data_IF_273209909822
#
_entry.id   IF_273209909822
#
_cell.length_a   1.000
_cell.length_b   1.000
_cell.length_c   1.000
_cell.angle_alpha   90.00
_cell.angle_beta   90.00
_cell.angle_gamma   90.00
#
_symmetry.space_group_name_H-M   'P 1'
#
loop_
_entity.id
_entity.type
_entity.pdbx_description
1 polymer ?
#
# COMPACT_ATOMS: atom_id res chain seq x y z
N UNK A 1 -18.56 -0.69 33.74
CA UNK A 1 -17.82 -1.59 32.97
C UNK A 1 -18.26 -0.86 31.12
N UNK A 2 -16.73 -0.25 30.89
CA UNK A 2 -17.39 -0.07 29.32
C UNK A 2 -17.31 -1.34 28.24
N UNK A 3 -18.07 -1.71 27.79
CA UNK A 3 -18.12 -2.10 26.60
C UNK A 3 -17.91 -1.05 25.39
N UNK A 4 -16.45 -0.96 25.00
CA UNK A 4 -16.08 -0.80 23.61
C UNK A 4 -16.64 -2.03 22.98
N UNK A 5 -18.12 -1.41 22.24
CA UNK A 5 -17.89 -2.27 21.30
C UNK A 5 -17.10 -1.45 19.78
N UNK A 6 -16.25 -2.75 19.45
CA UNK A 6 -15.80 -2.73 18.54
C UNK A 6 -16.45 -2.27 17.15
N UNK A 7 -16.17 -0.74 16.52
CA UNK A 7 -17.05 -0.19 15.90
C UNK A 7 -16.82 -0.79 14.44
N UNK A 8 -17.20 -1.97 13.30
CA UNK A 8 -16.91 -2.75 12.42
C UNK A 8 -16.43 -0.80 11.53
N UNK A 9 -15.70 -1.07 11.35
CA UNK A 9 -14.61 -0.20 10.12
C UNK A 9 -16.22 -0.32 9.20
N UNK A 10 -17.72 0.44 9.25
CA UNK A 10 -18.45 0.31 8.29
C UNK A 10 -18.81 1.27 6.93
N UNK A 11 -17.54 0.70 6.73
CA UNK A 11 -17.31 1.34 5.18
C UNK A 11 -18.13 0.79 4.37
N UNK A 12 -18.87 0.87 3.50
CA UNK A 12 -20.34 0.67 2.13
C UNK A 12 -19.28 -0.13 1.01
N UNK A 13 -18.05 0.26 0.84
CA UNK A 13 -16.96 -0.54 -0.10
C UNK A 13 -17.03 -2.28 1.06
N UNK A 14 -17.01 -2.01 1.95
CA UNK A 14 -16.39 -3.40 2.67
C UNK A 14 -17.43 -3.95 2.93
N UNK A 15 -18.79 -3.63 2.93
CA UNK A 15 -19.85 -4.31 3.19
C UNK A 15 -20.48 -4.67 2.01
N UNK A 16 -20.27 -3.73 0.74
CA UNK A 16 -20.80 -4.92 -0.52
C UNK A 16 -19.49 -5.34 -0.75
N UNK A 17 -18.34 -5.61 -0.70
CA UNK A 17 -17.69 -6.19 -1.20
C UNK A 17 -18.40 -7.77 -0.22
N UNK A 18 -18.71 -7.67 0.84
CA UNK A 18 -19.29 -8.92 1.49
C UNK A 18 -20.47 -9.48 0.93
N UNK A 19 -21.28 -8.25 0.73
CA UNK A 19 -22.48 -9.30 -0.14
C UNK A 19 -21.93 -10.02 -1.49
N UNK A 20 -21.50 -9.80 -2.41
CA UNK A 20 -20.20 -10.34 -3.78
C UNK A 20 -20.35 -11.32 -3.18
N UNK A 21 -19.41 -11.55 -2.16
CA UNK A 21 -18.87 -12.83 -1.68
C UNK A 21 -20.04 -13.59 -1.38
N UNK A 22 -21.08 -13.08 -0.75
CA UNK A 22 -22.34 -14.26 -0.56
C UNK A 22 -22.77 -14.76 -1.89
N UNK A 23 -22.96 -13.61 -2.75
CA UNK A 23 -23.61 -13.67 -4.18
C UNK A 23 -22.85 -15.23 -4.81
N UNK A 24 -21.68 -14.91 -4.94
CA UNK A 24 -20.69 -15.70 -5.52
C UNK A 24 -20.63 -16.98 -4.82
N UNK A 25 -20.88 -16.96 -3.41
CA UNK A 25 -20.97 -18.61 -2.97
C UNK A 25 -22.25 -19.14 -3.23
N UNK A 26 -23.33 -18.42 -3.48
CA UNK A 26 -24.77 -18.71 -4.21
C UNK A 26 -24.61 -19.40 -5.37
N UNK A 27 -24.14 -18.71 -6.54
CA UNK A 27 -23.83 -18.64 -7.55
C UNK A 27 -22.88 -20.32 -8.04
N UNK A 28 -22.02 -20.75 -6.85
CA UNK A 28 -21.07 -21.89 -7.02
C UNK A 28 -19.94 -21.75 -7.93
N UNK A 29 -19.17 -20.06 -7.41
CA UNK A 29 -18.30 -19.56 -7.82
C UNK A 29 -17.39 -19.20 -6.92
N UNK A 30 -17.39 -19.17 -5.81
CA UNK A 30 -16.81 -19.47 -4.46
C UNK A 30 -16.97 -20.67 -3.59
N UNK A 31 -16.02 -21.21 -3.35
CA UNK A 31 -16.25 -22.16 -2.49
C UNK A 31 -16.13 -22.14 -0.94
N UNK A 32 -17.02 -22.65 0.21
CA UNK A 32 -16.68 -22.42 1.48
C UNK A 32 -14.96 -22.10 1.90
N UNK A 33 -13.85 -22.93 1.51
CA UNK A 33 -12.64 -22.66 1.82
C UNK A 33 -12.03 -21.72 0.90
N UNK A 34 -12.40 -20.81 0.09
CA UNK A 34 -11.97 -19.93 -0.84
C UNK A 34 -12.80 -18.72 0.10
N UNK A 35 -14.20 -18.58 0.74
CA UNK A 35 -14.32 -17.66 1.42
C UNK A 35 -13.62 -17.81 2.52
N UNK A 36 -13.16 -18.52 3.57
CA UNK A 36 -12.36 -18.49 4.62
C UNK A 36 -11.04 -17.74 4.28
N UNK A 37 -10.79 -18.30 3.01
CA UNK A 37 -9.07 -17.84 2.90
C UNK A 37 -9.30 -16.00 2.84
N UNK A 38 -10.80 -15.86 2.03
CA UNK A 38 -10.54 -14.16 1.53
C UNK A 38 -11.18 -13.37 3.31
N UNK A 39 -11.41 -13.90 3.61
CA UNK A 39 -11.71 -13.52 5.68
C UNK A 39 -10.76 -13.37 5.76
N UNK A 40 -9.63 -14.35 5.93
CA UNK A 40 -8.81 -14.57 6.74
C UNK A 40 -7.48 -13.66 6.11
N UNK A 41 -7.58 -13.29 5.18
CA UNK A 41 -6.45 -11.88 4.55
C UNK A 41 -7.27 -10.98 4.57
N UNK A 42 -8.34 -10.78 4.71
CA UNK A 42 -8.91 -9.26 5.10
C UNK A 42 -8.62 -9.18 6.66
N UNK A 43 -8.79 -10.30 7.23
CA UNK A 43 -8.25 -9.87 8.90
C UNK A 43 -7.11 -9.11 8.85
N UNK A 44 -6.64 -10.16 8.64
CA UNK A 44 -4.24 -9.61 8.06
C UNK A 44 -4.52 -8.29 7.22
N UNK A 45 -5.10 -7.46 6.96
CA UNK A 45 -5.51 -6.61 6.52
C UNK A 45 -6.02 -5.54 7.45
N UNK A 46 -6.61 -5.62 8.10
CA UNK A 46 -7.18 -5.02 9.13
C UNK A 46 -6.15 -5.00 10.38
N UNK A 47 -5.38 -5.81 10.89
CA UNK A 47 -4.37 -6.12 11.42
C UNK A 47 -3.07 -5.09 11.15
N UNK A 48 -2.77 -5.43 9.96
CA UNK A 48 -1.67 -4.51 9.83
C UNK A 48 -1.99 -2.78 9.71
N UNK A 49 -2.88 -2.76 9.37
CA UNK A 49 -3.29 -1.38 9.46
C UNK A 49 -3.09 -0.62 10.87
N UNK A 50 -3.57 -1.70 11.92
CA UNK A 50 -3.42 -1.43 13.32
C UNK A 50 -2.15 -1.58 14.25
N UNK A 51 -1.57 -2.23 13.54
CA UNK A 51 0.17 -2.59 13.85
C UNK A 51 0.97 -1.33 13.44
N UNK A 52 0.89 -0.33 12.00
CA UNK A 52 1.51 0.59 12.28
C UNK A 52 1.46 1.89 12.84
N UNK A 53 2.31 1.88 14.31
CA UNK A 53 2.06 2.71 15.11
C UNK A 53 3.38 4.48 14.37
N UNK A 54 3.21 5.08 14.93
CA UNK A 54 3.89 6.31 14.06
C UNK A 54 5.22 6.34 14.94
N UNK A 55 6.26 6.25 13.74
CA UNK A 55 7.57 5.70 14.14
C UNK A 55 8.22 4.52 13.62
N UNK A 56 7.18 3.91 14.06
CA UNK A 56 7.45 2.30 13.33
C UNK A 56 7.85 1.96 11.97
N UNK A 57 9.39 0.89 11.85
CA UNK A 57 9.33 0.69 10.41
C UNK A 57 7.73 0.40 9.73
N UNK A 58 8.07 0.75 8.27
CA UNK A 58 7.00 0.50 7.54
C UNK A 58 6.95 -1.23 7.29
N UNK A 59 6.18 -1.68 7.26
CA UNK A 59 5.64 -3.06 6.67
C UNK A 59 4.54 -3.00 5.45
N UNK A 60 5.34 -3.64 4.62
CA UNK A 60 4.90 -4.09 3.44
C UNK A 60 4.52 -5.06 2.48
N UNK A 61 5.37 -5.89 3.68
CA UNK A 61 4.63 -7.23 2.97
C UNK A 61 3.76 -8.09 3.39
N UNK A 62 3.41 -7.86 4.89
CA UNK A 62 2.22 -8.54 5.35
C UNK A 62 1.25 -8.23 4.80
N UNK A 63 0.48 -6.70 4.22
CA UNK A 63 -0.36 -6.40 3.81
C UNK A 63 -0.11 -6.84 1.69
N UNK A 64 0.78 -6.97 1.33
CA UNK A 64 1.10 -7.22 0.35
C UNK A 64 0.44 -8.68 0.45
N UNK A 65 0.87 -9.63 1.07
CA UNK A 65 1.24 -11.16 1.00
C UNK A 65 -0.55 -11.47 1.35
N UNK A 66 -1.61 -10.50 2.44
CA UNK A 66 -2.90 -11.12 2.14
C UNK A 66 -3.80 -10.47 1.00
N UNK A 67 -3.22 -9.00 0.17
CA UNK A 67 -3.52 -9.00 -1.17
C UNK A 67 -3.64 -9.76 -2.22
N UNK A 68 -2.29 -10.67 -2.44
CA UNK A 68 -2.07 -11.65 -3.36
C UNK A 68 -2.72 -12.94 -2.76
N UNK A 69 -3.04 -13.32 -1.39
CA UNK A 69 -3.74 -14.40 -1.66
C UNK A 69 -5.19 -13.70 -2.47
N UNK A 70 -5.97 -12.74 -1.57
CA UNK A 70 -7.62 -12.40 -2.22
C UNK A 70 -7.41 -12.69 -4.14
N UNK A 71 -6.63 -11.87 -4.62
CA UNK A 71 -6.31 -12.18 -5.95
C UNK A 71 -5.85 -13.29 -6.41
N UNK A 72 -5.34 -14.10 -5.94
CA UNK A 72 -5.66 -15.84 -6.15
C UNK A 72 -6.92 -16.18 -6.12
N UNK A 73 -6.98 -16.15 -5.17
CA UNK A 73 -8.67 -16.82 -4.94
C UNK A 73 -9.61 -16.14 -6.01
N UNK A 74 -9.68 -14.37 -6.13
CA UNK A 74 -10.08 -13.99 -7.48
C UNK A 74 -10.04 -14.51 -9.07
N UNK A 75 -8.66 -14.75 -9.01
CA UNK A 75 -8.48 -15.48 -10.13
C UNK A 75 -8.90 -16.55 -10.42
N UNK A 76 -9.17 -17.50 -9.37
CA UNK A 76 -10.44 -18.81 -9.99
C UNK A 76 -11.58 -18.85 -9.89
N UNK A 77 -12.21 -17.75 -9.31
CA UNK A 77 -13.59 -17.59 -9.58
C UNK A 77 -14.08 -17.06 -11.12
N UNK A 78 -15.48 -18.03 -11.29
CA UNK A 78 -15.80 -17.79 -12.33
C UNK A 78 -16.21 -16.49 -12.94
N UNK A 79 -16.65 -15.91 -14.02
CA UNK A 79 -17.35 -14.87 -14.62
C UNK A 79 -19.06 -14.85 -14.74
N UNK A 80 -19.52 -13.89 -13.87
CA UNK A 80 -19.54 -12.80 -14.05
C UNK A 80 -18.78 -12.02 -12.47
N UNK A 81 -18.96 -12.93 -11.62
CA UNK A 81 -18.61 -12.98 -9.98
C UNK A 81 -17.31 -11.92 -10.08
N UNK A 82 -16.22 -12.78 -10.88
CA UNK A 82 -14.88 -12.21 -10.54
C UNK A 82 -14.67 -11.06 -11.20
N UNK A 83 -14.69 -10.28 -11.83
CA UNK A 83 -15.29 -8.72 -12.43
C UNK A 83 -16.45 -7.70 -10.91
N UNK A 84 -16.65 -8.38 -10.49
CA UNK A 84 -17.16 -7.69 -9.22
C UNK A 84 -16.88 -7.96 -8.36
N UNK A 85 -16.26 -9.16 -7.73
CA UNK A 85 -15.60 -9.29 -6.67
C UNK A 85 -13.92 -7.96 -6.82
N UNK A 86 -13.72 -8.28 -7.64
CA UNK A 86 -12.05 -7.35 -8.45
C UNK A 86 -12.28 -5.87 -8.01
N UNK A 87 -13.42 -5.56 -8.62
CA UNK A 87 -13.76 -4.14 -8.73
C UNK A 87 -14.28 -3.49 -7.27
N UNK A 88 -14.65 -4.33 -6.19
CA UNK A 88 -15.18 -4.44 -5.01
C UNK A 88 -14.14 -4.12 -4.01
N UNK A 89 -13.28 -5.23 -4.49
CA UNK A 89 -12.19 -5.33 -3.96
C UNK A 89 -10.75 -4.72 -3.60
N UNK A 90 -10.83 -3.75 -5.82
CA UNK A 90 -10.39 -2.65 -5.42
C UNK A 90 -10.54 -0.95 -4.52
N UNK A 91 -11.99 -1.07 -4.26
CA UNK A 91 -12.69 0.03 -4.14
C UNK A 91 -12.37 -0.46 -2.42
N UNK A 92 -12.33 -1.35 -1.22
CA UNK A 92 -11.70 -1.94 -0.45
C UNK A 92 -10.58 -1.68 -0.21
N UNK A 93 -9.61 -1.63 -1.33
CA UNK A 93 -8.11 -1.29 -1.33
C UNK A 93 -7.69 -0.10 -1.14
N UNK A 94 -8.29 1.03 -1.88
CA UNK A 94 -8.52 2.14 -2.07
C UNK A 94 -8.70 3.20 -0.81
N UNK A 95 -10.12 2.69 0.19
CA UNK A 95 -10.50 3.37 1.02
C UNK A 95 -9.55 2.70 2.61
N UNK A 96 -8.69 1.48 2.21
CA UNK A 96 -8.18 1.51 2.99
C UNK A 96 -7.00 2.06 3.68
N UNK A 97 -6.78 3.38 2.82
CA UNK A 97 -5.71 4.26 2.80
C UNK A 97 -5.55 4.87 4.90
N UNK A 98 -3.90 5.01 5.15
CA UNK A 98 -3.52 5.32 6.62
C UNK A 98 -4.71 6.43 6.55
N UNK A 99 -5.51 6.94 7.49
CA UNK A 99 -6.06 7.49 8.09
C UNK A 99 -4.86 8.92 7.94
N UNK A 100 -5.99 10.04 7.01
CA UNK A 100 -5.14 11.53 6.68
C UNK A 100 -5.07 11.75 8.46
N UNK A 101 -3.34 12.25 8.39
CA UNK A 101 -3.14 12.91 9.63
C UNK A 101 -3.78 13.99 9.72
N UNK A 102 -4.22 14.81 10.68
CA UNK A 102 -4.69 15.96 10.89
C UNK A 102 -3.56 17.10 10.46
N UNK A 103 -2.02 16.78 10.48
CA UNK A 103 -0.74 17.20 9.86
C UNK A 103 -0.96 17.35 8.28
N UNK A 104 0.12 18.74 7.97
CA UNK A 104 0.27 18.97 6.74
C UNK A 104 0.73 17.49 6.03
N UNK A 105 0.39 16.81 4.54
CA UNK A 105 0.85 16.17 3.93
C UNK A 105 2.27 16.20 3.39
N UNK A 106 3.32 15.85 4.07
CA UNK A 106 4.86 16.05 4.12
C UNK A 106 5.11 14.76 2.74
N UNK A 107 5.68 15.04 1.91
CA UNK A 107 6.09 14.34 1.05
C UNK A 107 6.73 13.38 0.56
N UNK A 108 7.27 13.21 2.02
CA UNK A 108 7.76 11.74 2.29
C UNK A 108 6.33 10.99 3.11
N UNK A 109 5.36 11.14 3.71
CA UNK A 109 4.25 11.05 4.03
C UNK A 109 3.49 10.20 2.48
N UNK A 110 3.42 11.48 1.49
CA UNK A 110 2.90 11.27 0.76
C UNK A 110 3.37 10.26 -0.50
N UNK A 111 4.58 10.27 -0.12
CA UNK A 111 6.08 8.63 -0.89
C UNK A 111 4.98 7.66 -0.40
N UNK A 112 5.03 7.30 0.84
CA UNK A 112 4.75 6.18 1.62
C UNK A 112 3.48 5.85 0.99
N UNK A 113 2.71 6.77 0.93
CA UNK A 113 1.28 6.01 0.74
C UNK A 113 1.42 5.72 -0.67
N UNK A 114 2.05 6.26 -1.30
CA UNK A 114 1.96 6.38 -2.98
C UNK A 114 2.46 4.88 -3.11
N UNK A 115 3.32 4.40 -2.68
CA UNK A 115 3.97 2.98 -2.92
C UNK A 115 3.22 2.33 -2.37
N UNK A 116 2.36 2.27 -0.96
CA UNK A 116 1.50 1.59 -0.59
C UNK A 116 0.54 1.18 -1.58
N UNK A 117 -0.18 1.94 -2.37
CA UNK A 117 -0.95 2.05 -3.29
C UNK A 117 -0.44 1.05 -4.32
N UNK A 118 0.88 1.58 -4.69
CA UNK A 118 1.41 1.19 -6.03
C UNK A 118 1.77 -0.58 -5.62
N UNK A 119 2.25 -1.11 -4.44
CA UNK A 119 2.31 -2.36 -3.97
C UNK A 119 0.82 -3.48 -4.26
N UNK A 120 0.00 -2.41 -3.61
CA UNK A 120 -1.34 -3.28 -3.12
C UNK A 120 -2.12 -3.18 -5.24
N UNK A 121 -2.17 -2.74 -5.39
CA UNK A 121 -2.77 -2.39 -6.83
C UNK A 121 -1.91 -2.79 -8.16
N UNK A 122 -0.98 -3.16 -7.68
CA UNK A 122 -0.28 -3.63 -9.18
C UNK A 122 0.39 -5.17 -8.66
N UNK A 123 0.93 -6.13 -9.57
CA UNK A 123 1.23 -7.48 -9.66
C UNK A 123 2.99 -7.08 -8.72
N UNK A 124 3.65 -6.52 -8.43
CA UNK A 124 5.04 -6.88 -7.70
C UNK A 124 5.67 -7.94 -7.55
N UNK A 125 6.40 -8.41 -7.73
CA UNK A 125 7.23 -9.85 -6.81
C UNK A 125 7.69 -9.80 -5.56
N UNK A 126 7.26 -10.70 -4.66
CA UNK A 126 7.75 -10.63 -3.14
C UNK A 126 9.10 -9.66 -2.87
N UNK A 127 10.18 -10.01 -3.82
CA UNK A 127 11.79 -9.62 -3.68
C UNK A 127 11.53 -7.84 -3.91
N UNK A 128 10.59 -7.78 -4.99
CA UNK A 128 10.45 -6.27 -5.22
C UNK A 128 9.41 -5.22 -4.07
N UNK A 129 8.54 -6.15 -3.46
CA UNK A 129 7.97 -5.29 -2.01
C UNK A 129 9.17 -5.50 -1.23
N UNK A 130 10.03 -6.44 -0.63
CA UNK A 130 10.76 -6.17 0.33
C UNK A 130 12.02 -4.99 0.47
N UNK A 131 12.51 -4.86 -1.06
CA UNK A 131 12.90 -4.14 -1.82
C UNK A 131 13.10 -2.70 -1.45
N UNK A 132 11.29 -2.32 -1.63
CA UNK A 132 11.01 -1.46 -1.58
C UNK A 132 10.78 -0.64 0.03
N UNK A 133 10.11 -1.74 0.50
CA UNK A 133 10.20 -1.55 2.10
C UNK A 133 11.49 -1.53 3.27
N UNK A 134 12.88 -1.99 2.10
CA UNK A 134 13.57 -1.74 2.85
C UNK A 134 14.39 -0.27 2.54
N UNK A 135 14.57 0.18 1.70
CA UNK A 135 14.37 1.35 0.94
C UNK A 135 13.52 2.58 1.49
N UNK A 136 12.62 2.42 1.89
CA UNK A 136 11.74 3.60 2.48
C UNK A 136 12.12 3.42 4.02
N UNK A 137 12.12 2.19 4.56
CA UNK A 137 12.50 2.33 5.89
C UNK A 137 13.62 3.22 6.49
N UNK A 138 15.14 2.76 5.16
CA UNK A 138 15.90 3.52 5.39
C UNK A 138 15.79 5.18 5.20
N UNK A 139 14.88 5.52 4.48
CA UNK A 139 14.93 6.81 3.99
C UNK A 139 13.91 7.47 5.54
N UNK A 140 13.15 6.76 6.29
CA UNK A 140 12.84 6.87 7.59
C UNK A 140 13.81 7.30 8.52
N UNK A 141 14.90 5.88 8.41
CA UNK A 141 16.09 6.18 9.74
C UNK A 141 16.94 7.28 9.71
N UNK A 142 16.70 8.49 7.81
CA UNK A 142 17.76 9.09 7.50
C UNK A 142 17.59 9.85 8.19
N UNK A 143 16.22 10.19 8.39
CA UNK A 143 15.64 11.86 9.20
C UNK A 143 16.00 11.44 10.92
N UNK A 144 16.01 10.29 11.74
CA UNK A 144 16.37 10.34 12.82
C UNK A 144 17.74 9.91 13.17
N UNK A 145 18.93 9.82 12.16
CA UNK A 145 20.47 9.28 11.91
C UNK A 145 20.93 10.99 12.13
N UNK A 146 21.77 10.57 13.33
CA UNK A 146 22.47 12.01 13.57
C UNK A 146 24.04 12.42 12.94
N UNK A 147 23.61 11.18 11.48
CA UNK A 147 24.70 11.66 10.22
C UNK A 147 25.14 12.73 10.16
N UNK A 148 26.48 13.48 9.68
CA UNK A 148 26.47 14.46 8.82
C UNK A 148 25.41 14.51 7.80
N UNK A 149 25.35 16.02 7.15
CA UNK A 149 24.04 16.35 5.62
C UNK A 149 24.75 15.75 4.55
N UNK A 150 26.32 15.58 4.05
CA UNK A 150 26.97 14.89 3.47
C UNK A 150 26.17 13.29 3.53
N UNK A 151 26.36 12.80 4.09
CA UNK A 151 26.02 11.65 4.71
C UNK A 151 24.94 11.29 4.16
N UNK A 152 24.11 11.90 5.34
CA UNK A 152 22.90 11.58 4.79
C UNK A 152 21.58 12.14 3.29
N UNK A 153 23.01 12.97 2.80
CA UNK A 153 22.71 13.08 1.18
C UNK A 153 22.81 11.67 0.20
N UNK A 154 24.07 11.30 0.48
CA UNK A 154 24.38 9.93 -0.11
C UNK A 154 23.23 9.15 0.14
N UNK A 155 23.04 8.41 1.22
CA UNK A 155 22.25 7.87 1.24
C UNK A 155 20.78 8.62 0.84
N UNK A 156 19.60 9.83 0.96
CA UNK A 156 18.81 9.59 0.57
C UNK A 156 18.97 9.63 -1.05
N UNK A 157 19.92 9.91 -1.84
CA UNK A 157 20.53 9.53 -3.23
C UNK A 157 19.81 8.11 -3.65
N UNK A 158 21.07 7.19 -2.89
CA UNK A 158 21.04 5.54 -3.12
C UNK A 158 19.22 5.33 -3.07
N UNK A 159 18.84 5.46 -1.66
CA UNK A 159 17.28 4.73 -1.55
C UNK A 159 16.18 5.71 -2.25
N UNK A 160 16.53 6.91 -3.03
CA UNK A 160 15.76 7.25 -3.94
C UNK A 160 16.04 6.48 -5.58
N UNK A 161 16.82 6.36 -5.89
CA UNK A 161 17.05 5.35 -6.85
C UNK A 161 17.06 4.24 -6.93
N UNK A 162 16.97 3.22 -5.61
CA UNK A 162 16.16 2.17 -5.76
C UNK A 162 14.72 1.63 -5.73
N UNK A 163 14.26 3.10 -5.24
CA UNK A 163 13.14 3.23 -5.07
C UNK A 163 12.52 2.97 -6.60
N UNK A 164 12.94 4.19 -7.09
CA UNK A 164 13.18 4.20 -8.83
C UNK A 164 13.23 3.21 -9.75
N UNK A 165 14.34 2.26 -9.38
CA UNK A 165 14.32 1.12 -10.50
C UNK A 165 13.57 0.38 -10.03
N UNK A 166 13.03 -0.03 -8.36
CA UNK A 166 11.99 -1.20 -8.06
C UNK A 166 10.57 -0.95 -9.46
N UNK A 167 10.34 0.38 -8.94
CA UNK A 167 8.81 0.68 -9.41
C UNK A 167 8.87 1.18 -10.89
N UNK A 168 10.21 1.00 -11.80
CA UNK A 168 10.39 0.68 -12.91
C UNK A 168 10.77 -0.79 -13.76
N UNK A 169 11.06 -1.32 -12.90
CA UNK A 169 10.97 -2.86 -13.48
C UNK A 169 9.83 -3.68 -12.87
N UNK A 170 9.50 -3.37 -12.27
CA UNK A 170 7.99 -4.16 -11.02
C UNK A 170 6.94 -3.87 -12.38
N UNK A 171 5.99 -4.45 -12.15
CA UNK A 171 4.55 -4.44 -12.48
C UNK A 171 3.40 -3.91 -11.94
N UNK A 172 3.90 -2.68 -11.78
CA UNK A 172 2.90 -1.32 -11.30
C UNK A 172 2.28 -0.94 -12.45
N UNK A 173 0.86 -0.34 -11.94
CA UNK A 173 0.02 0.68 -12.82
C UNK A 173 1.21 1.89 -13.37
N UNK A 174 0.86 1.96 -14.40
CA UNK A 174 1.33 3.43 -14.89
C UNK A 174 1.22 5.06 -13.96
N UNK A 175 -0.09 4.84 -13.73
CA UNK A 175 -0.32 5.80 -12.50
C UNK A 175 -0.12 5.74 -11.14
N UNK A 176 0.03 4.84 -10.27
CA UNK A 176 0.21 4.48 -9.40
C UNK A 176 2.13 4.71 -9.49
N UNK A 177 2.78 4.30 -10.38
CA UNK A 177 4.08 4.36 -10.44
C UNK A 177 4.80 5.74 -10.86
N UNK A 178 4.07 6.62 -11.47
CA UNK A 178 3.96 8.04 -12.16
C UNK A 178 4.22 8.43 -10.71
N UNK A 179 3.44 8.65 -9.96
CA UNK A 179 2.66 9.23 -8.22
C UNK A 179 3.73 8.94 -8.01
N UNK A 180 4.31 7.78 -7.45
CA UNK A 180 5.14 7.46 -6.98
C UNK A 180 6.94 7.85 -7.01
N UNK A 181 7.03 8.14 -8.64
CA UNK A 181 8.37 8.93 -8.95
C UNK A 181 8.16 10.80 -8.82
N UNK A 182 7.18 10.81 -9.12
CA UNK A 182 6.77 12.39 -8.96
C UNK A 182 6.96 12.73 -7.30
N UNK A 183 6.93 12.09 -6.37
CA UNK A 183 6.58 12.15 -4.76
C UNK A 183 8.30 11.74 -4.14
N UNK A 184 8.86 11.13 -4.96
CA UNK A 184 10.06 10.95 -5.41
C UNK A 184 11.17 11.78 -5.72
N UNK A 185 10.95 12.46 -6.66
CA UNK A 185 11.81 13.92 -6.80
C UNK A 185 11.12 14.88 -6.24
N UNK A 186 10.03 14.89 -5.18
CA UNK A 186 9.37 15.89 -4.26
C UNK A 186 10.20 15.83 -3.15
N UNK A 187 11.27 14.64 -2.45
CA UNK A 187 12.23 14.22 -1.39
C UNK A 187 13.14 14.98 -1.06
N UNK A 188 14.09 15.74 -2.14
CA UNK A 188 14.91 16.37 -1.72
C UNK A 188 14.92 17.63 -1.50
N UNK A 189 16.26 18.31 -0.89
CA UNK A 189 15.98 19.78 -1.17
C UNK A 189 15.79 19.82 -2.40
N UNK A 190 14.67 20.71 -2.34
CA UNK A 190 14.14 21.41 -3.87
C UNK A 190 15.43 22.47 -3.64
N UNK A 191 16.22 22.31 -5.04
CA UNK A 191 17.21 22.76 -5.39
C UNK A 191 17.33 24.18 -5.40
N UNK A 192 17.31 24.84 -5.09
CA UNK A 192 17.12 26.64 -4.91
C UNK A 192 16.76 26.68 -6.29
N UNK A 193 16.05 27.59 -6.53
CA UNK A 193 15.63 28.02 -7.94
C UNK A 193 16.74 29.38 -7.97
N UNK A 194 17.95 29.21 -8.56
CA UNK A 194 18.47 29.75 -9.71
C UNK A 194 17.59 29.87 -10.80
N UNK A 195 16.28 31.17 -10.48
CA UNK A 195 15.79 32.46 -11.48
C UNK A 195 17.49 33.08 -11.31
N UNK A 196 18.11 32.03 -12.85
CA UNK A 196 18.81 32.27 -13.29
C UNK A 196 18.63 33.37 -14.41
N UNK A 197 19.15 34.55 -14.30
CA UNK A 197 18.57 35.55 -14.90
C UNK A 197 18.08 35.78 -16.58
N UNK A 198 16.88 36.56 -16.71
CA UNK A 198 16.31 37.24 -17.89
C UNK A 198 15.49 38.26 -17.92
#
# INVERSE_FOLDING_TARGET
MAAAVDAPDSNPATEKFHQDIKTAVMNGSLTIPQVKELQASLAALKESKAAQKPGAPLDLVTPYGAVSKIKAVMATVKQPDRETLEQDFQVVVANKQPTASAEPETPGKKLGKDVYLAVMRGNPTEAQVQQLQQSLNSLQSLKASGEGKLQQFRSLKQAKSEIEQTMNAGSFRPQDRQAVLDDLNALGPQGGGMRRGG
#
